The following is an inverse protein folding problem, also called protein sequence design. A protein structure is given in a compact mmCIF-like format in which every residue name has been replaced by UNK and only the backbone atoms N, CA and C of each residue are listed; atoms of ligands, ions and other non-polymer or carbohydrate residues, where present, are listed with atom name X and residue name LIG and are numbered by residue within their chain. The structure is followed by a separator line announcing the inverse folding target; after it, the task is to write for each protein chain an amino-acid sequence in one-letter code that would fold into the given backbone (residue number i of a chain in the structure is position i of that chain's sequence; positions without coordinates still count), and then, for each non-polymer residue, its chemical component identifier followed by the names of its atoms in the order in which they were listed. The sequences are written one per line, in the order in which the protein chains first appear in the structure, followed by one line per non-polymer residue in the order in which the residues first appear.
data_IF_818615364130
#
_entry.id   IF_818615364130
#
_cell.length_a   1.000
_cell.length_b   1.000
_cell.length_c   1.000
_cell.angle_alpha   90.00
_cell.angle_beta   90.00
_cell.angle_gamma   90.00
#
_symmetry.space_group_name_H-M   'P 1'
#
loop_
_entity.id
_entity.type
_entity.pdbx_description
1 polymer ?
#
# COMPACT_ATOMS: atom_id res chain seq x y z
N UNK A 1 -27.96 26.51 51.95
CA UNK A 1 -28.14 26.72 50.82
C UNK A 1 -27.31 25.50 50.34
N UNK A 2 -28.65 24.44 49.60
CA UNK A 2 -27.97 23.07 48.70
C UNK A 2 -28.70 23.37 47.45
N UNK A 3 -27.97 23.35 46.41
CA UNK A 3 -28.00 23.85 45.36
C UNK A 3 -28.31 22.51 44.58
N UNK A 4 -29.46 22.01 44.34
CA UNK A 4 -29.63 20.70 43.93
C UNK A 4 -29.77 20.62 42.14
N UNK A 5 -28.44 19.55 41.55
CA UNK A 5 -29.06 19.07 40.63
C UNK A 5 -30.41 19.05 39.72
N UNK A 6 -29.49 19.31 38.86
CA UNK A 6 -29.99 18.88 37.20
C UNK A 6 -31.74 19.46 36.44
N UNK A 7 -32.15 19.38 35.59
CA UNK A 7 -31.87 18.90 33.96
C UNK A 7 -31.78 20.08 33.08
N UNK A 8 -30.29 19.95 32.35
CA UNK A 8 -30.71 20.62 30.70
C UNK A 8 -31.97 19.72 29.96
N UNK A 9 -33.06 20.27 29.60
CA UNK A 9 -33.48 19.31 28.69
C UNK A 9 -33.42 19.90 27.48
N UNK A 10 -32.70 18.93 26.36
CA UNK A 10 -32.35 18.62 24.88
C UNK A 10 -33.47 19.10 24.46
N UNK A 11 -32.43 19.55 23.45
CA UNK A 11 -33.40 18.80 21.62
C UNK A 11 -32.09 19.30 20.72
N UNK A 12 -31.50 18.51 20.46
CA UNK A 12 -31.27 17.56 19.45
C UNK A 12 -31.14 17.36 17.76
N UNK A 13 -30.10 17.03 17.29
CA UNK A 13 -30.12 16.88 15.80
C UNK A 13 -28.71 17.60 15.06
N UNK A 14 -27.67 17.45 14.84
CA UNK A 14 -26.98 17.02 13.73
C UNK A 14 -25.57 15.74 13.81
N UNK A 15 -26.46 14.64 14.02
CA UNK A 15 -25.85 13.83 12.70
C UNK A 15 -24.71 14.08 12.40
N UNK A 16 -23.54 12.54 12.61
CA UNK A 16 -23.20 12.24 11.79
C UNK A 16 -21.95 12.75 10.81
N UNK A 17 -20.63 12.82 10.82
CA UNK A 17 -20.20 12.46 9.90
C UNK A 17 -18.84 11.95 9.88
N UNK A 18 -18.69 10.84 10.20
CA UNK A 18 -17.81 9.71 9.77
C UNK A 18 -15.90 9.94 10.44
N UNK A 19 -15.69 8.95 10.37
CA UNK A 19 -14.33 8.82 10.70
C UNK A 19 -13.18 8.95 10.30
N UNK A 20 -12.02 9.93 9.92
CA UNK A 20 -10.90 9.35 9.49
C UNK A 20 -9.82 10.23 10.61
N UNK A 21 -9.83 9.13 12.00
CA UNK A 21 -8.48 8.87 12.40
C UNK A 21 -7.23 8.50 11.24
N UNK A 22 -6.86 8.39 10.69
CA UNK A 22 -5.82 8.57 10.02
C UNK A 22 -4.56 8.55 10.68
N UNK A 23 -4.77 7.77 11.49
CA UNK A 23 -3.97 7.12 12.25
C UNK A 23 -2.98 6.39 11.38
N UNK A 24 -2.07 6.74 10.20
CA UNK A 24 -1.57 6.22 9.88
C UNK A 24 0.59 6.42 10.40
N UNK A 25 -0.24 5.61 11.86
CA UNK A 25 1.39 5.30 12.19
C UNK A 25 2.22 4.64 11.26
N UNK A 26 2.86 5.89 10.88
CA UNK A 26 3.92 5.60 10.04
C UNK A 26 5.18 5.18 11.45
N UNK A 27 5.16 4.30 11.95
CA UNK A 27 6.36 4.18 12.97
C UNK A 27 6.94 3.12 12.16
N UNK A 28 8.09 3.16 11.65
CA UNK A 28 9.48 3.04 12.48
C UNK A 28 10.10 1.19 11.77
N UNK A 29 10.66 1.50 10.82
CA UNK A 29 11.20 0.54 10.34
C UNK A 29 12.38 0.96 9.27
N UNK A 30 12.46 1.78 9.20
CA UNK A 30 13.88 2.37 8.48
C UNK A 30 14.26 2.14 6.78
N UNK A 31 13.56 2.79 6.02
CA UNK A 31 13.92 2.46 4.71
C UNK A 31 12.93 3.68 4.29
N UNK A 32 12.96 4.69 3.57
CA UNK A 32 12.27 5.50 2.46
C UNK A 32 11.50 4.72 2.07
N UNK A 33 9.81 4.91 1.93
CA UNK A 33 8.77 3.96 1.05
C UNK A 33 9.74 4.14 -0.43
N UNK A 34 10.22 3.04 -1.01
CA UNK A 34 10.61 2.69 -2.04
C UNK A 34 9.49 3.26 -3.47
N UNK A 35 9.72 4.73 -3.19
CA UNK A 35 9.08 5.47 -4.54
C UNK A 35 9.82 5.21 -5.85
N UNK A 36 8.78 4.29 -6.18
CA UNK A 36 9.07 3.73 -7.78
C UNK A 36 8.32 4.47 -8.80
N UNK A 37 8.55 5.43 -9.31
CA UNK A 37 7.85 5.68 -10.90
C UNK A 37 7.72 5.26 -11.75
N UNK A 38 7.08 5.50 -12.69
CA UNK A 38 6.54 4.26 -13.63
C UNK A 38 7.67 3.97 -15.29
N UNK A 39 8.74 4.74 -15.31
CA UNK A 39 9.82 5.06 -15.77
C UNK A 39 11.18 3.87 -15.22
N UNK A 40 11.39 3.92 -13.80
CA UNK A 40 11.80 3.13 -13.28
C UNK A 40 11.53 1.86 -12.76
N UNK A 41 9.71 1.79 -12.67
CA UNK A 41 9.30 0.25 -12.38
C UNK A 41 9.64 -0.72 -14.01
N UNK A 42 9.53 0.44 -14.96
CA UNK A 42 10.05 -0.38 -16.66
C UNK A 42 11.03 -0.81 -16.85
N UNK A 43 12.22 -0.20 -16.36
CA UNK A 43 13.50 -0.46 -15.96
C UNK A 43 13.78 -1.60 -15.11
N UNK A 44 12.99 -1.75 -14.37
CA UNK A 44 13.33 -2.96 -13.10
C UNK A 44 12.70 -3.83 -13.79
N UNK A 45 11.32 -4.05 -14.17
CA UNK A 45 10.80 -4.99 -15.14
C UNK A 45 11.49 -5.46 -16.22
N UNK A 46 11.96 -4.70 -17.17
CA UNK A 46 13.00 -4.91 -18.19
C UNK A 46 14.13 -5.92 -17.71
N UNK A 47 14.97 -5.72 -16.45
CA UNK A 47 16.22 -5.66 -15.87
C UNK A 47 15.56 -7.62 -15.51
N UNK A 48 14.45 -7.45 -14.85
CA UNK A 48 13.67 -9.08 -14.09
C UNK A 48 13.25 -9.88 -15.02
N UNK A 49 13.07 -9.60 -16.36
CA UNK A 49 12.89 -10.28 -17.25
C UNK A 49 14.05 -10.83 -18.29
N UNK A 50 15.11 -10.10 -18.15
CA UNK A 50 16.68 -10.20 -18.84
C UNK A 50 17.00 -11.19 -18.11
N UNK A 51 16.74 -11.41 -16.83
CA UNK A 51 17.10 -12.34 -15.32
C UNK A 51 16.55 -13.55 -15.38
N UNK A 52 15.28 -13.85 -16.16
CA UNK A 52 14.23 -14.32 -16.07
C UNK A 52 13.62 -14.71 -14.76
N UNK A 53 13.62 -13.71 -14.03
CA UNK A 53 13.15 -13.30 -12.84
C UNK A 53 11.34 -13.44 -13.11
N UNK A 54 11.04 -12.31 -14.15
CA UNK A 54 9.82 -12.24 -14.21
C UNK A 54 9.45 -12.58 -16.03
N UNK A 55 8.38 -12.47 -16.22
CA UNK A 55 7.63 -13.46 -17.47
C UNK A 55 6.40 -12.40 -18.27
N UNK A 56 6.28 -12.06 -19.26
CA UNK A 56 5.15 -10.95 -19.54
C UNK A 56 4.30 -12.23 -20.23
N UNK A 57 3.07 -12.13 -19.81
CA UNK A 57 1.81 -12.90 -20.39
C UNK A 57 1.51 -11.92 -21.27
N UNK A 58 1.70 -11.95 -22.45
CA UNK A 58 0.92 -11.25 -23.17
C UNK A 58 -0.69 -11.38 -23.52
N UNK A 59 -1.12 -11.94 -23.60
CA UNK A 59 -2.71 -12.80 -23.60
C UNK A 59 -3.55 -12.05 -22.28
N UNK A 60 -3.03 -11.91 -20.77
CA UNK A 60 -3.97 -11.44 -19.88
C UNK A 60 -3.35 -9.79 -19.86
N UNK A 61 -2.21 -9.46 -20.51
CA UNK A 61 -1.00 -8.22 -20.14
C UNK A 61 -0.85 -8.62 -19.04
N UNK A 62 -0.24 -9.65 -18.54
CA UNK A 62 -0.19 -9.81 -16.81
C UNK A 62 1.22 -9.79 -16.69
N UNK A 63 1.93 -9.90 -15.89
CA UNK A 63 3.19 -10.30 -15.58
C UNK A 63 3.51 -10.97 -14.46
N UNK A 64 4.36 -12.42 -14.30
CA UNK A 64 4.37 -13.44 -13.48
C UNK A 64 6.19 -13.04 -13.13
N UNK A 65 5.56 -13.08 -11.24
CA UNK A 65 7.11 -13.28 -11.22
C UNK A 65 7.83 -14.62 -10.46
N UNK A 66 8.15 -15.31 -11.53
CA UNK A 66 8.50 -16.72 -11.64
C UNK A 66 9.14 -17.41 -10.48
N UNK A 67 9.84 -16.49 -9.60
CA UNK A 67 10.18 -16.80 -8.03
C UNK A 67 9.21 -17.25 -7.26
N UNK A 68 8.36 -16.25 -7.21
CA UNK A 68 6.81 -16.99 -6.67
C UNK A 68 5.52 -16.95 -6.65
N UNK A 69 5.83 -17.03 -8.46
CA UNK A 69 4.06 -17.32 -9.03
C UNK A 69 3.10 -16.40 -8.77
N UNK A 70 3.31 -15.26 -8.17
CA UNK A 70 2.45 -14.30 -8.59
C UNK A 70 2.48 -13.41 -9.59
N UNK A 71 1.30 -13.18 -10.05
CA UNK A 71 0.69 -12.47 -11.28
C UNK A 71 0.47 -10.84 -11.20
N UNK A 72 0.76 -9.88 -12.12
CA UNK A 72 0.83 -8.70 -11.34
C UNK A 72 0.64 -7.90 -12.65
N UNK A 73 -0.85 -6.97 -12.87
CA UNK A 73 -1.11 -6.18 -13.39
C UNK A 73 -0.58 -4.87 -13.77
N UNK A 74 0.75 -5.14 -13.50
CA UNK A 74 1.38 -3.13 -13.55
C UNK A 74 2.73 -3.93 -12.94
N UNK A 75 3.57 -3.06 -14.00
CA UNK A 75 5.43 -2.84 -13.95
C UNK A 75 5.61 -2.23 -12.38
N UNK A 76 4.88 -1.30 -11.70
CA UNK A 76 4.88 -0.35 -10.52
C UNK A 76 4.99 -1.65 -9.20
N UNK A 77 3.92 -2.35 -9.71
CA UNK A 77 3.17 -3.37 -8.41
C UNK A 77 4.57 -4.81 -8.02
N UNK A 78 5.14 -5.21 -9.60
CA UNK A 78 6.31 -5.99 -9.34
C UNK A 78 7.43 -5.52 -8.97
N UNK A 79 7.90 -4.45 -9.58
CA UNK A 79 8.84 -3.58 -8.91
C UNK A 79 8.57 -3.44 -7.53
N UNK A 80 7.55 -3.20 -7.04
CA UNK A 80 7.44 -2.67 -5.45
C UNK A 80 8.00 -4.08 -4.98
N UNK A 81 6.97 -5.21 -5.44
CA UNK A 81 7.11 -6.81 -4.68
C UNK A 81 8.60 -7.23 -4.50
N UNK A 82 8.84 -7.04 -5.61
CA UNK A 82 10.59 -7.88 -5.95
C UNK A 82 11.49 -6.91 -4.82
N UNK A 83 11.54 -5.64 -4.84
CA UNK A 83 12.37 -4.82 -4.30
C UNK A 83 12.24 -5.22 -2.61
N UNK A 84 10.82 -5.16 -2.27
CA UNK A 84 10.73 -5.68 -1.08
C UNK A 84 10.85 -6.89 -0.30
N UNK A 85 10.97 -7.80 -1.41
CA UNK A 85 11.87 -9.32 -1.48
C UNK A 85 12.81 -9.12 -1.06
N UNK A 86 13.40 -8.51 -1.67
CA UNK A 86 15.05 -8.60 -2.04
C UNK A 86 15.54 -7.89 -0.46
N UNK A 87 14.97 -7.15 -0.22
CA UNK A 87 15.00 -6.06 1.20
C UNK A 87 14.97 -7.19 2.72
N UNK A 88 14.05 -8.01 2.36
CA UNK A 88 13.77 -8.63 3.73
C UNK A 88 14.68 -10.04 3.75
N UNK A 89 15.52 -10.06 3.04
CA UNK A 89 16.40 -11.28 3.01
C UNK A 89 18.09 -10.78 3.71
N UNK A 90 17.73 -10.15 4.61
CA UNK A 90 19.28 -10.03 5.98
C UNK A 90 18.45 -10.45 7.37
#
# INVERSE_FOLDING_TARGET
MVDQHDSTHTDAADAEREAIAEDTDFTTGGEPPLVIDESEAANVVRKLRAEGTAEAIPEDQLLIHTPSGILFKSDKALAYFHKGWTSGET
#
